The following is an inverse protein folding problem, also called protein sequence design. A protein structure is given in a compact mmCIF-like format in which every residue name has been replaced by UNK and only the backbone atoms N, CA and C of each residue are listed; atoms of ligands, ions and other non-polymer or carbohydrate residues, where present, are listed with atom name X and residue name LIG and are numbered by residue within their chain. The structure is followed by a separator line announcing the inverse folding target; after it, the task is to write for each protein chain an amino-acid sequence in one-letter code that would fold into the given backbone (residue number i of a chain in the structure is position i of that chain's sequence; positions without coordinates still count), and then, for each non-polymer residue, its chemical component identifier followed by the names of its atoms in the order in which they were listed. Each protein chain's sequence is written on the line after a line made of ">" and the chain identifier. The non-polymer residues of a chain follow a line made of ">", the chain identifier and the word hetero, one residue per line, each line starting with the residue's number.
data_IF_373253902627
#
_entry.id   IF_373253902627
#
_cell.length_a   1.000
_cell.length_b   1.000
_cell.length_c   1.000
_cell.angle_alpha   90.00
_cell.angle_beta   90.00
_cell.angle_gamma   90.00
#
_symmetry.space_group_name_H-M   'P 1'
#
loop_
_entity.id
_entity.type
_entity.pdbx_description
1 polymer ?
#
# COMPACT_ATOMS: atom_id res chain seq x y z
N UNK A 1 -2.44 21.96 39.64
CA UNK A 1 -1.77 22.23 38.16
C UNK A 1 -1.31 21.70 37.25
N UNK A 2 -0.73 20.29 37.58
CA UNK A 2 0.61 19.45 37.47
C UNK A 2 -0.61 18.17 36.64
N UNK A 3 -1.74 18.13 37.19
CA UNK A 3 -2.33 16.62 36.68
C UNK A 3 -3.01 17.10 35.06
N UNK A 4 -3.76 18.41 35.41
CA UNK A 4 -4.27 18.66 33.93
C UNK A 4 -3.30 18.86 32.89
N UNK A 5 -2.36 19.64 33.17
CA UNK A 5 -0.89 19.68 32.15
C UNK A 5 -0.56 17.85 31.56
N UNK A 6 -0.63 17.12 32.41
CA UNK A 6 -0.06 15.74 32.28
C UNK A 6 -1.29 15.25 31.33
N UNK A 7 -2.66 15.40 31.71
CA UNK A 7 -3.89 14.90 30.67
C UNK A 7 -3.77 15.77 29.43
N UNK A 8 -3.28 17.34 29.00
CA UNK A 8 -3.52 18.01 28.25
C UNK A 8 -2.25 17.42 27.38
N UNK A 9 -1.16 17.09 27.44
CA UNK A 9 0.16 16.25 26.79
C UNK A 9 -0.45 14.94 25.92
N UNK A 10 -0.79 14.18 26.99
CA UNK A 10 -1.55 12.74 26.61
C UNK A 10 -2.15 12.48 25.98
N UNK A 11 -3.38 13.97 25.80
CA UNK A 11 -4.25 13.81 24.67
C UNK A 11 -4.06 14.31 23.07
N UNK A 12 -2.96 15.51 23.35
CA UNK A 12 -2.22 15.74 22.43
C UNK A 12 -1.43 15.24 21.29
N UNK A 13 -1.06 14.01 22.24
CA UNK A 13 -0.33 13.14 21.72
C UNK A 13 -0.49 12.09 21.08
N UNK A 14 -2.22 11.65 21.50
CA UNK A 14 -2.93 10.72 20.52
C UNK A 14 -3.37 11.28 19.42
N UNK A 15 -3.32 12.40 19.28
CA UNK A 15 -4.46 13.61 18.17
C UNK A 15 -3.21 13.40 16.74
N UNK A 16 -1.89 13.15 17.04
CA UNK A 16 -1.28 13.85 15.81
C UNK A 16 -0.43 13.16 14.81
N UNK A 17 -1.07 11.18 14.61
CA UNK A 17 -0.46 10.64 13.83
C UNK A 17 -1.89 10.16 12.60
N UNK A 18 -1.87 10.58 12.11
CA UNK A 18 -2.44 10.62 11.04
C UNK A 18 -1.92 11.30 9.35
N UNK A 19 -0.89 11.84 8.75
CA UNK A 19 -0.15 12.18 7.91
C UNK A 19 1.12 11.02 7.64
N UNK A 20 1.59 10.52 6.73
CA UNK A 20 1.33 10.63 5.48
C UNK A 20 2.00 9.16 4.77
N UNK A 21 1.38 8.47 3.81
CA UNK A 21 2.07 7.63 3.17
C UNK A 21 1.02 6.99 2.14
N UNK A 22 1.15 8.13 1.09
CA UNK A 22 0.85 8.13 -0.08
C UNK A 22 1.77 7.49 -0.99
N UNK A 23 1.80 6.01 -0.77
CA UNK A 23 2.58 5.68 -2.03
C UNK A 23 2.39 5.89 -2.89
N UNK A 24 3.04 6.45 -4.03
CA UNK A 24 2.64 6.41 -5.27
C UNK A 24 3.66 4.82 -5.78
N UNK A 25 2.31 4.14 -6.48
CA UNK A 25 3.12 2.80 -6.53
C UNK A 25 3.48 2.84 -8.18
N UNK A 26 4.82 2.53 -8.42
CA UNK A 26 5.67 2.29 -9.87
C UNK A 26 5.25 1.44 -10.61
N UNK A 27 4.63 2.21 -11.68
CA UNK A 27 4.16 0.83 -12.67
C UNK A 27 5.39 0.62 -13.64
N UNK A 28 5.11 -0.34 -14.34
CA UNK A 28 5.65 -1.30 -15.27
C UNK A 28 5.02 -1.55 -16.75
N UNK A 29 5.44 -1.03 -17.82
CA UNK A 29 5.13 -2.09 -19.15
C UNK A 29 5.47 -2.96 -19.65
N UNK A 30 4.58 -4.39 -19.02
CA UNK A 30 4.60 -5.34 -19.97
C UNK A 30 4.27 -5.82 -21.35
N UNK A 31 4.46 -7.34 -22.13
CA UNK A 31 3.46 -8.05 -22.85
C UNK A 31 3.06 -8.92 -22.24
N UNK A 32 1.28 -9.00 -22.01
CA UNK A 32 1.10 -10.13 -21.60
C UNK A 32 0.48 -10.96 -22.26
N UNK A 33 0.57 -12.37 -21.78
CA UNK A 33 0.08 -13.64 -23.23
C UNK A 33 -0.77 -14.22 -22.51
N UNK A 34 -1.69 -14.20 -22.25
CA UNK A 34 -2.98 -15.13 -21.83
C UNK A 34 -2.50 -16.60 -21.96
N UNK A 35 -3.00 -17.15 -20.56
CA UNK A 35 -2.79 -18.66 -21.00
C UNK A 35 -3.76 -18.85 -21.94
N UNK A 36 -3.66 -20.42 -22.68
CA UNK A 36 -4.40 -20.88 -24.11
C UNK A 36 -4.33 -20.35 -25.31
N UNK A 37 -4.03 -18.61 -25.07
CA UNK A 37 -3.87 -18.06 -26.32
C UNK A 37 -2.32 -16.82 -26.60
N UNK A 38 -1.83 -17.79 -26.98
CA UNK A 38 -0.32 -16.40 -27.07
C UNK A 38 -0.64 -15.82 -28.44
N UNK A 39 -1.18 -15.91 -29.28
CA UNK A 39 -1.73 -14.75 -30.40
C UNK A 39 -2.62 -13.98 -29.81
N UNK A 40 -3.02 -13.42 -28.96
CA UNK A 40 -3.95 -12.66 -28.20
C UNK A 40 -3.05 -11.96 -27.07
N UNK A 41 -1.44 -11.47 -27.38
CA UNK A 41 -0.41 -11.15 -26.74
C UNK A 41 -0.83 -9.43 -26.79
N UNK A 42 -1.04 -8.70 -25.60
CA UNK A 42 -1.18 -7.48 -25.58
C UNK A 42 -0.47 -6.62 -24.76
N UNK A 43 0.42 -5.07 -24.85
CA UNK A 43 0.73 -4.47 -24.30
C UNK A 43 0.03 -4.20 -23.04
N UNK A 44 0.19 -4.32 -21.88
CA UNK A 44 -0.35 -4.06 -20.44
C UNK A 44 0.81 -2.68 -19.29
N UNK A 45 0.07 -2.14 -18.90
CA UNK A 45 1.12 -1.27 -17.40
C UNK A 45 0.16 -1.37 -16.25
N UNK A 46 1.22 -2.60 -15.41
CA UNK A 46 0.86 -3.09 -14.37
C UNK A 46 1.45 -2.39 -13.07
N UNK A 47 1.26 -2.83 -11.76
CA UNK A 47 1.96 -2.15 -10.42
C UNK A 47 3.17 -2.54 -10.12
N UNK A 48 4.28 -2.24 -10.10
CA UNK A 48 5.93 -3.31 -10.13
C UNK A 48 5.40 -4.56 -8.78
N UNK A 49 4.34 -4.91 -7.68
CA UNK A 49 4.24 -5.67 -7.36
C UNK A 49 3.85 -6.75 -7.81
N UNK A 50 3.28 -6.61 -9.09
CA UNK A 50 2.35 -7.76 -9.87
C UNK A 50 3.04 -8.43 -10.77
N UNK A 51 4.64 -7.66 -11.39
CA UNK A 51 5.29 -8.04 -12.22
C UNK A 51 5.93 -9.64 -12.15
N UNK A 52 6.36 -9.65 -11.09
CA UNK A 52 6.77 -10.96 -10.97
C UNK A 52 5.64 -12.15 -11.38
N UNK A 53 3.95 -11.84 -10.76
CA UNK A 53 3.15 -13.12 -10.62
C UNK A 53 2.74 -12.98 -12.88
N UNK A 54 2.85 -12.01 -13.18
CA UNK A 54 2.67 -11.89 -14.65
C UNK A 54 3.91 -12.94 -15.86
N UNK A 55 5.38 -12.50 -14.53
CA UNK A 55 6.35 -13.42 -15.81
C UNK A 55 6.65 -14.69 -15.62
N UNK A 56 5.78 -15.10 -14.12
CA UNK A 56 5.53 -16.64 -13.81
C UNK A 56 4.67 -17.17 -14.73
N UNK A 57 3.80 -16.36 -15.01
CA UNK A 57 2.56 -17.14 -16.11
C UNK A 57 3.11 -16.87 -17.85
N UNK A 58 4.15 -15.82 -17.82
CA UNK A 58 4.92 -16.24 -18.95
C UNK A 58 4.91 -14.82 -20.02
N UNK A 59 4.56 -13.97 -18.80
CA UNK A 59 4.57 -12.17 -19.59
C UNK A 59 6.11 -11.82 -19.40
N UNK A 60 6.22 -10.82 -20.75
CA UNK A 60 7.42 -10.70 -20.90
C UNK A 60 7.87 -8.80 -20.75
N UNK A 61 8.83 -8.23 -20.48
CA UNK A 61 9.07 -7.05 -19.60
C UNK A 61 8.75 -6.20 -21.33
N UNK A 62 8.63 -5.12 -20.90
CA UNK A 62 8.16 -4.07 -22.16
C UNK A 62 7.20 -4.20 -23.16
N UNK A 63 6.76 -3.69 -23.62
CA UNK A 63 5.97 -3.66 -24.76
C UNK A 63 5.48 -5.11 -25.89
N UNK A 64 4.81 -5.27 -26.37
CA UNK A 64 4.68 -6.36 -27.54
C UNK A 64 5.18 -6.14 -29.02
N UNK A 65 6.19 -6.84 -29.53
CA UNK A 65 6.55 -6.25 -30.39
C UNK A 65 6.10 -6.10 -31.62
N UNK A 66 4.60 -5.94 -31.80
CA UNK A 66 3.55 -5.87 -32.91
C UNK A 66 3.24 -3.88 -32.52
N UNK A 67 3.78 -3.66 -31.62
CA UNK A 67 3.07 -2.35 -30.38
C UNK A 67 3.93 -1.42 -30.77
N UNK A 68 5.36 -1.70 -30.68
CA UNK A 68 6.50 -0.76 -30.55
C UNK A 68 6.64 -0.02 -32.10
N UNK A 69 5.85 -0.92 -33.31
CA UNK A 69 6.00 -0.07 -34.69
C UNK A 69 5.12 0.97 -34.60
N UNK A 70 4.01 1.36 -33.63
CA UNK A 70 3.67 2.65 -33.91
C UNK A 70 3.71 3.81 -33.21
N UNK A 71 5.17 3.80 -32.70
CA UNK A 71 5.71 4.77 -32.20
C UNK A 71 6.78 4.86 -32.90
N UNK A 72 7.61 5.72 -33.96
CA UNK A 72 8.92 6.21 -34.50
C UNK A 72 9.50 6.67 -33.27
N UNK A 73 9.95 6.43 -31.98
CA UNK A 73 10.88 7.03 -31.27
C UNK A 73 12.11 7.49 -32.15
N UNK A 74 12.73 8.93 -32.11
CA UNK A 74 13.89 9.21 -32.59
C UNK A 74 14.67 9.02 -31.24
N UNK A 75 15.99 8.64 -31.83
CA UNK A 75 16.60 7.89 -30.39
C UNK A 75 17.24 8.85 -29.71
N UNK A 76 17.43 10.59 -30.16
CA UNK A 76 17.94 11.43 -29.80
C UNK A 76 16.96 12.61 -27.98
N UNK A 77 15.81 11.77 -27.87
CA UNK A 77 15.10 12.66 -26.82
C UNK A 77 15.21 11.69 -25.62
N UNK A 78 15.91 12.25 -24.20
CA UNK A 78 15.36 11.77 -23.13
C UNK A 78 14.22 11.53 -22.74
N UNK A 79 13.57 10.97 -23.30
CA UNK A 79 11.86 10.48 -22.49
C UNK A 79 11.21 10.79 -21.30
N UNK A 80 11.21 11.91 -21.12
CA UNK A 80 10.25 12.83 -20.16
C UNK A 80 9.00 12.32 -20.35
N UNK A 81 8.30 11.45 -20.11
CA UNK A 81 7.27 10.56 -20.55
C UNK A 81 5.96 10.37 -20.03
N UNK A 82 5.34 11.34 -19.19
CA UNK A 82 3.94 11.40 -18.38
C UNK A 82 3.35 11.17 -19.29
N UNK A 83 2.71 10.08 -20.07
CA UNK A 83 1.82 9.76 -21.25
C UNK A 83 0.80 8.84 -20.62
N UNK A 84 -0.37 9.78 -19.60
CA UNK A 84 -1.25 8.77 -19.34
C UNK A 84 -1.74 8.88 -20.34
N UNK A 85 -1.95 7.91 -21.29
CA UNK A 85 -2.88 7.16 -22.26
C UNK A 85 -4.40 7.11 -21.59
N UNK A 86 -5.52 8.19 -21.44
CA UNK A 86 -6.32 7.71 -21.45
C UNK A 86 -7.29 6.94 -22.10
N UNK A 87 -7.32 6.08 -22.01
CA UNK A 87 -8.20 4.53 -22.66
C UNK A 87 -10.00 4.87 -21.90
N UNK A 88 -10.61 5.39 -22.96
CA UNK A 88 -11.95 4.96 -21.80
C UNK A 88 -12.22 4.23 -21.48
N UNK A 89 -11.58 3.01 -22.03
CA UNK A 89 -12.42 1.54 -21.49
C UNK A 89 -11.84 1.10 -19.97
N UNK A 90 -10.61 1.45 -19.50
CA UNK A 90 -10.02 0.79 -18.25
C UNK A 90 -11.18 0.31 -16.92
N UNK A 91 -11.68 -0.61 -16.71
CA UNK A 91 -12.39 -0.74 -15.24
C UNK A 91 -11.40 -0.21 -14.34
N UNK A 92 -11.54 0.18 -13.32
CA UNK A 92 -10.94 0.74 -12.38
C UNK A 92 -10.69 -0.30 -11.92
N UNK A 93 -9.43 -1.00 -12.17
CA UNK A 93 -8.91 -1.94 -11.67
C UNK A 93 -9.18 -2.33 -9.73
N UNK A 94 -9.25 -2.88 -9.38
CA UNK A 94 -9.61 -3.33 -8.26
C UNK A 94 -8.87 -2.07 -6.84
N UNK A 95 -9.65 -1.49 -6.20
CA UNK A 95 -8.74 -0.70 -5.90
C UNK A 95 -7.84 -1.38 -4.48
N UNK A 96 -7.16 -0.86 -4.14
CA UNK A 96 -5.11 -1.34 -3.57
C UNK A 96 -6.47 -1.60 -2.03
N UNK A 97 -6.99 -2.95 -1.97
CA UNK A 97 -7.97 -3.13 -0.84
C UNK A 97 -6.61 -3.99 0.20
N UNK A 98 -5.68 -4.38 -0.59
CA UNK A 98 -4.80 -4.94 0.03
C UNK A 98 -3.06 -3.75 0.18
N UNK A 99 -3.75 -2.72 0.82
CA UNK A 99 -3.34 -3.03 2.50
C UNK A 99 -2.80 -4.13 3.32
N UNK A 100 -1.68 -4.72 3.36
CA UNK A 100 -1.88 -5.65 3.68
C UNK A 100 -2.48 -5.92 5.34
N UNK A 101 -3.43 -6.78 5.21
CA UNK A 101 -4.08 -6.14 6.60
C UNK A 101 -3.20 -7.14 7.59
N UNK A 102 -3.06 -5.89 8.39
CA UNK A 102 -2.24 -6.24 9.90
C UNK A 102 -3.69 -6.77 10.39
N UNK A 103 -3.84 -8.28 10.88
CA UNK A 103 -4.95 -8.74 10.81
C UNK A 103 -5.83 -8.04 12.14
N UNK A 104 -6.89 -7.44 11.67
CA UNK A 104 -7.59 -6.95 12.80
C UNK A 104 -7.32 -7.88 14.18
N UNK A 105 -7.08 -9.27 14.31
CA UNK A 105 -6.56 -10.15 15.94
C UNK A 105 -5.43 -9.34 16.23
N UNK A 106 -4.32 -8.64 15.50
CA UNK A 106 -3.26 -8.20 15.83
C UNK A 106 -3.01 -6.98 16.72
N UNK A 107 -4.49 -6.40 16.30
CA UNK A 107 -4.88 -4.77 17.09
C UNK A 107 -5.82 -4.98 18.25
N UNK A 108 -6.11 -5.90 17.70
CA UNK A 108 -7.27 -6.14 19.31
C UNK A 108 -6.83 -6.86 20.53
N UNK A 109 -5.37 -7.96 20.02
CA UNK A 109 -4.66 -8.19 20.96
C UNK A 109 -3.90 -7.35 21.25
N UNK A 110 -3.56 -6.41 20.90
CA UNK A 110 -2.37 -5.28 21.05
C UNK A 110 -3.09 -4.37 22.77
N UNK A 111 -4.29 -4.36 22.10
CA UNK A 111 -5.30 -3.59 22.75
C UNK A 111 -5.73 -4.23 23.99
N UNK A 112 -6.24 -5.29 24.02
CA UNK A 112 -6.18 -6.39 25.08
C UNK A 112 -4.64 -6.50 26.05
N UNK A 113 -3.70 -6.21 25.86
CA UNK A 113 -2.77 -6.27 26.09
C UNK A 113 -2.55 -5.00 27.20
N UNK A 114 -2.76 -3.85 26.82
CA UNK A 114 -3.05 -2.45 27.20
C UNK A 114 -3.52 -2.36 27.83
N UNK A 115 -5.01 -2.62 28.15
CA UNK A 115 -5.66 -2.48 28.86
C UNK A 115 -5.49 -3.41 30.14
N UNK A 116 -4.83 -4.80 29.81
CA UNK A 116 -4.65 -5.15 31.00
C UNK A 116 -3.31 -4.25 31.91
N UNK A 117 -2.52 -4.13 31.62
CA UNK A 117 -1.60 -3.56 31.86
C UNK A 117 -2.08 -2.47 32.59
N UNK A 118 -3.33 -1.09 32.30
CA UNK A 118 -3.74 -0.01 32.61
C UNK A 118 -4.59 -0.57 34.20
N UNK A 119 -4.93 -1.76 34.33
CA UNK A 119 -6.10 -2.12 34.71
C UNK A 119 -5.11 -2.79 36.11
N UNK A 120 -3.93 -3.55 35.65
CA UNK A 120 -2.99 -4.17 36.74
C UNK A 120 -2.61 -2.81 37.75
N UNK A 121 -2.09 -1.71 36.83
CA UNK A 121 -0.95 -0.29 37.43
C UNK A 121 -2.37 0.15 38.59
N UNK A 122 -3.33 0.46 37.93
CA UNK A 122 -4.57 1.08 38.85
C UNK A 122 -4.66 0.26 40.14
N UNK A 123 -4.34 -1.19 40.26
CA UNK A 123 -4.79 -1.91 41.54
C UNK A 123 -3.66 -2.23 42.15
N UNK A 124 -2.27 -1.96 41.72
CA UNK A 124 -1.56 -2.06 42.40
C UNK A 124 -1.33 -0.70 42.70
N UNK A 125 -1.62 0.14 42.57
CA UNK A 125 -1.50 1.89 42.96
C UNK A 125 -2.85 2.03 44.48
N UNK A 126 -4.19 1.31 44.14
CA UNK A 126 -4.99 1.39 45.12
C UNK A 126 -4.59 0.81 46.32
N UNK A 127 -4.02 -0.61 45.95
CA UNK A 127 -3.76 -1.74 46.94
C UNK A 127 -2.43 -1.06 47.58
N UNK A 128 -1.63 -0.11 47.11
CA UNK A 128 -0.62 0.51 48.19
C UNK A 128 -1.13 1.54 48.87
N UNK A 129 -2.14 2.89 48.54
CA UNK A 129 -2.58 3.48 49.18
C UNK A 129 -3.21 2.98 50.08
N UNK A 130 -4.21 2.00 50.16
CA UNK A 130 -5.29 0.81 51.29
C UNK A 130 -3.85 0.77 52.42
N UNK A 131 -2.69 0.26 51.78
CA UNK A 131 -1.38 -0.32 53.30
C UNK A 131 -0.73 0.88 53.31
N UNK A 132 -1.10 2.10 53.72
CA UNK A 132 -0.41 2.92 53.82
C UNK A 132 -1.45 3.81 54.81
#
# INVERSE_FOLDING_TARGET
>A
MTRTLVMAVALAAVLGVSAVVAAQMERVTICHIPPGNPEMAHTITVGQPAVQNHTAHGDTMGACAGDQAKSPGNPDKPGSGNDQGSNPDQPQGPTPSAVAAFPTYWLGLFLVVLAGIAIGTVAALRRRQKNR
#
